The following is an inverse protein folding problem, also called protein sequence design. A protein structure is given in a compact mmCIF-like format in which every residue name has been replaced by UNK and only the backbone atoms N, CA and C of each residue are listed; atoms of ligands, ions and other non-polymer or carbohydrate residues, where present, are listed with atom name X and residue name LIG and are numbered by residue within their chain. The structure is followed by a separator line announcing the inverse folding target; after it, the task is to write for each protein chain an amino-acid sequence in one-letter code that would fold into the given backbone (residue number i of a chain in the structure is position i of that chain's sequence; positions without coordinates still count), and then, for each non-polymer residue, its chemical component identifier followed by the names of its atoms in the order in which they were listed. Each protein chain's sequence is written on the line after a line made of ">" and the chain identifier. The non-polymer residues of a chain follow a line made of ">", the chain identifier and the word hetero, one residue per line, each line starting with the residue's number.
data_IF_934701131576
#
_entry.id   IF_934701131576
#
_cell.length_a   1.000
_cell.length_b   1.000
_cell.length_c   1.000
_cell.angle_alpha   90.00
_cell.angle_beta   90.00
_cell.angle_gamma   90.00
#
_symmetry.space_group_name_H-M   'P 1'
#
loop_
_entity.id
_entity.type
_entity.pdbx_description
1 polymer ?
#
# COMPACT_ATOMS: atom_id res chain seq x y z
N UNK A 1 28.08 6.23 -5.48
CA UNK A 1 26.72 6.30 -5.13
C UNK A 1 26.05 5.03 -5.19
N UNK A 2 25.53 4.66 -3.30
CA UNK A 2 24.78 2.83 -3.88
C UNK A 2 23.26 3.44 -4.32
N UNK A 3 23.41 2.45 -5.36
CA UNK A 3 22.13 2.06 -6.01
C UNK A 3 21.23 1.90 -5.35
N UNK A 4 20.10 2.69 -4.81
CA UNK A 4 18.74 2.27 -3.90
C UNK A 4 18.66 1.46 -4.72
N UNK A 5 17.85 0.22 -4.73
CA UNK A 5 16.82 -1.11 -4.89
C UNK A 5 16.16 -0.68 -4.21
N UNK A 6 14.71 -0.92 -5.33
CA UNK A 6 13.16 -0.44 -5.01
C UNK A 6 12.83 -1.72 -4.37
N UNK A 7 13.03 -2.70 -5.03
CA UNK A 7 12.38 -3.88 -4.66
C UNK A 7 13.46 -4.61 -3.36
N UNK A 8 12.43 -4.85 -2.64
CA UNK A 8 13.67 -5.38 -1.34
C UNK A 8 12.85 -6.58 -1.11
N UNK A 9 13.82 -7.97 -1.57
CA UNK A 9 13.22 -9.32 -1.94
C UNK A 9 13.70 -10.23 -0.48
N UNK A 10 12.99 -9.93 0.65
CA UNK A 10 13.22 -10.99 1.90
C UNK A 10 12.71 -11.81 1.81
N UNK A 11 13.43 -12.66 2.27
CA UNK A 11 12.76 -14.20 2.70
C UNK A 11 11.60 -13.81 3.62
N UNK A 12 10.15 -14.97 2.67
CA UNK A 12 8.94 -15.10 3.52
C UNK A 12 7.76 -13.89 3.06
N UNK A 13 8.57 -12.93 2.85
CA UNK A 13 7.55 -11.51 2.26
C UNK A 13 7.57 -11.59 0.57
N UNK A 14 6.23 -11.26 -0.24
CA UNK A 14 6.23 -10.42 -1.47
C UNK A 14 5.93 -9.28 -1.58
N UNK A 15 6.34 -8.71 -2.50
CA UNK A 15 6.03 -7.52 -2.96
C UNK A 15 6.50 -6.30 -1.85
N UNK A 16 7.34 -6.34 -1.18
CA UNK A 16 7.86 -5.99 -0.14
C UNK A 16 8.86 -4.73 -1.38
N UNK A 17 8.46 -3.34 -1.50
CA UNK A 17 9.14 -2.19 -1.81
C UNK A 17 8.95 -0.97 -1.05
N UNK A 18 10.28 -0.11 -1.24
CA UNK A 18 10.39 1.21 -0.84
C UNK A 18 9.77 2.11 -2.13
N UNK A 19 9.13 2.95 -1.56
CA UNK A 19 8.39 4.21 -2.49
C UNK A 19 9.07 5.40 -2.26
N UNK A 20 10.25 5.43 -2.17
CA UNK A 20 11.20 6.20 -1.90
C UNK A 20 11.85 6.74 -3.43
N UNK A 21 12.41 8.04 -3.69
CA UNK A 21 12.89 8.25 -4.67
C UNK A 21 12.09 8.81 -6.22
N UNK A 22 10.73 9.18 -5.98
CA UNK A 22 9.55 9.52 -7.34
C UNK A 22 9.77 10.54 -6.89
N UNK A 23 9.88 11.46 -8.66
CA UNK A 23 9.95 12.87 -8.65
C UNK A 23 8.47 13.80 -8.19
N UNK A 24 8.21 14.39 -7.53
CA UNK A 24 7.07 15.35 -7.59
C UNK A 24 6.50 16.55 -8.32
N UNK A 25 5.87 17.08 -8.46
CA UNK A 25 5.35 17.78 -9.83
C UNK A 25 5.66 19.55 -9.28
N UNK A 26 6.66 19.90 -8.37
CA UNK A 26 6.96 21.07 -7.20
C UNK A 26 8.70 20.68 -7.52
N UNK A 27 9.09 19.41 -8.40
CA UNK A 27 10.36 19.52 -7.90
C UNK A 27 11.44 18.88 -7.14
N UNK A 28 10.52 18.08 -5.70
CA UNK A 28 10.72 17.55 -4.73
C UNK A 28 10.72 15.96 -5.05
N UNK A 29 11.58 14.93 -3.96
CA UNK A 29 11.54 13.41 -3.90
C UNK A 29 11.14 12.76 -3.24
N UNK A 30 10.43 11.86 -3.06
CA UNK A 30 9.71 10.98 -1.82
C UNK A 30 10.93 10.34 -1.39
N UNK A 31 11.34 10.19 -0.32
CA UNK A 31 12.21 10.10 0.57
C UNK A 31 12.12 8.90 0.66
N UNK A 32 13.61 7.83 0.34
CA UNK A 32 14.07 6.80 0.66
C UNK A 32 13.79 6.35 1.85
N UNK A 33 13.49 4.78 2.33
CA UNK A 33 13.71 4.45 3.97
C UNK A 33 12.84 5.29 4.91
N UNK A 34 11.48 6.00 3.87
CA UNK A 34 10.66 6.28 4.71
C UNK A 34 9.31 5.55 4.78
N UNK A 35 8.88 5.24 3.83
CA UNK A 35 7.54 4.33 3.76
C UNK A 35 7.58 3.32 2.56
N UNK A 36 7.33 2.13 3.05
CA UNK A 36 7.13 0.52 2.46
C UNK A 36 6.38 0.06 2.44
N UNK A 37 5.94 -0.42 1.31
CA UNK A 37 4.69 -1.51 1.19
C UNK A 37 5.23 -2.92 1.10
N UNK A 38 4.22 -4.27 1.56
CA UNK A 38 4.74 -5.59 0.95
C UNK A 38 2.70 -6.08 0.88
N UNK A 39 3.23 -7.12 0.62
CA UNK A 39 2.32 -8.48 1.06
C UNK A 39 1.94 -8.90 2.30
N UNK A 40 1.94 -9.66 3.25
CA UNK A 40 1.45 -10.17 4.17
C UNK A 40 2.84 -10.60 4.80
N UNK A 41 3.21 -9.98 6.14
CA UNK A 41 4.53 -10.30 6.62
C UNK A 41 4.32 -11.35 7.85
N UNK A 42 3.23 -12.42 7.42
CA UNK A 42 3.36 -13.30 8.77
C UNK A 42 4.79 -14.48 8.28
N UNK A 43 5.37 -14.68 7.37
CA UNK A 43 6.34 -15.26 7.40
C UNK A 43 8.02 -14.80 6.76
N UNK A 44 7.61 -13.56 7.19
CA UNK A 44 8.62 -12.49 7.07
C UNK A 44 9.88 -13.65 8.12
N UNK A 45 10.95 -13.84 7.63
CA UNK A 45 11.99 -14.25 8.44
C UNK A 45 12.37 -12.93 9.64
N UNK A 46 13.22 -14.04 10.87
CA UNK A 46 13.43 -13.26 11.40
C UNK A 46 15.13 -12.25 11.07
N UNK A 47 15.30 -12.18 10.24
CA UNK A 47 16.93 -11.69 9.63
C UNK A 47 16.04 -10.64 9.00
N UNK A 48 14.86 -11.24 7.93
CA UNK A 48 14.16 -9.52 7.58
C UNK A 48 13.15 -8.49 8.52
N UNK A 49 12.69 -9.12 9.81
CA UNK A 49 12.52 -8.15 10.23
C UNK A 49 13.80 -7.38 10.98
N UNK A 50 14.40 -7.93 11.62
CA UNK A 50 15.66 -6.83 12.27
C UNK A 50 16.27 -6.33 11.20
N UNK A 51 16.53 -6.81 9.52
CA UNK A 51 16.56 -5.57 8.56
C UNK A 51 15.92 -4.60 8.20
N UNK A 52 14.50 -4.85 8.92
CA UNK A 52 13.28 -3.81 8.37
C UNK A 52 13.45 -2.88 9.67
N UNK A 53 13.66 -3.01 10.76
CA UNK A 53 13.81 -2.22 12.07
C UNK A 53 15.23 -1.47 11.78
N UNK A 54 16.47 -2.40 11.56
CA UNK A 54 17.95 -1.70 11.21
C UNK A 54 18.00 -0.64 10.04
N UNK A 55 16.55 -0.68 9.46
CA UNK A 55 16.06 0.44 7.99
C UNK A 55 15.59 1.76 8.85
N UNK A 56 15.25 1.42 9.57
CA UNK A 56 14.41 2.41 10.82
C UNK A 56 13.40 2.42 10.91
N UNK A 57 12.52 1.02 10.57
CA UNK A 57 10.66 1.02 10.80
C UNK A 57 10.23 0.86 12.19
N UNK A 58 9.55 2.38 12.02
CA UNK A 58 8.72 2.10 12.91
C UNK A 58 7.62 1.97 13.11
N UNK A 59 6.85 1.60 12.27
CA UNK A 59 5.16 1.65 12.04
C UNK A 59 4.56 0.35 11.10
N UNK A 60 4.41 -0.40 11.50
CA UNK A 60 3.41 -1.55 10.48
C UNK A 60 1.94 -1.07 10.67
N UNK A 61 1.05 -0.85 9.31
CA UNK A 61 0.19 -0.53 9.29
C UNK A 61 -0.67 -1.62 8.45
N UNK A 62 -1.31 -2.44 8.92
CA UNK A 62 -2.04 -3.38 8.59
C UNK A 62 -3.45 -3.48 7.98
N UNK A 63 -3.46 -3.43 6.60
CA UNK A 63 -5.09 -3.43 6.42
C UNK A 63 -6.12 -4.42 5.74
N UNK A 64 -5.72 -5.69 6.08
CA UNK A 64 -6.36 -7.06 6.18
C UNK A 64 -7.44 -6.73 7.83
N UNK A 65 -8.26 -7.64 7.75
CA UNK A 65 -9.43 -7.90 8.01
C UNK A 65 -8.95 -8.71 9.65
N UNK A 66 -10.36 -9.11 10.34
CA UNK A 66 -10.16 -9.83 11.24
C UNK A 66 -9.96 -11.22 11.28
N UNK A 67 -10.36 -11.81 9.95
CA UNK A 67 -10.44 -13.28 9.58
C UNK A 67 -9.06 -13.98 8.74
N UNK A 68 -8.32 -13.00 8.46
CA UNK A 68 -7.01 -12.62 7.81
C UNK A 68 -6.21 -12.51 8.98
N UNK A 69 -5.50 -12.17 10.15
CA UNK A 69 -4.98 -11.55 10.75
C UNK A 69 -5.24 -13.20 11.57
N UNK A 70 -6.28 -13.66 12.11
CA UNK A 70 -6.64 -14.81 12.76
C UNK A 70 -5.84 -15.96 12.15
N UNK A 71 -5.90 -15.98 10.73
CA UNK A 71 -4.84 -17.09 9.91
C UNK A 71 -3.84 -16.78 9.82
N UNK A 72 -3.50 -15.67 9.69
CA UNK A 72 -1.86 -15.41 9.30
C UNK A 72 -1.57 -14.23 10.07
N UNK A 73 -1.25 -14.21 11.38
CA UNK A 73 -0.68 -13.23 12.12
C UNK A 73 0.06 -12.60 12.34
N UNK A 74 0.61 -11.18 11.90
CA UNK A 74 1.53 -10.37 11.57
C UNK A 74 2.38 -10.28 12.84
N UNK A 75 3.95 -10.63 12.31
CA UNK A 75 5.12 -10.66 12.91
C UNK A 75 5.30 -10.02 14.29
N UNK A 76 4.99 -8.41 13.53
CA UNK A 76 4.97 -7.51 14.04
C UNK A 76 4.43 -7.28 15.66
N UNK A 77 2.97 -7.75 15.55
CA UNK A 77 1.78 -7.46 16.40
C UNK A 77 2.35 -7.68 18.00
N UNK A 78 3.24 -8.16 18.65
CA UNK A 78 3.90 -8.07 19.78
C UNK A 78 5.01 -7.61 20.05
N UNK A 79 5.77 -6.48 18.91
CA UNK A 79 6.79 -6.10 18.85
C UNK A 79 7.09 -5.09 19.90
N UNK A 80 8.02 -5.12 20.80
CA UNK A 80 8.50 -4.05 21.57
C UNK A 80 9.29 -2.44 20.80
N UNK A 81 9.02 -3.18 19.31
CA UNK A 81 10.96 -2.02 18.67
C UNK A 81 9.67 -1.38 17.67
N UNK A 82 8.59 -2.45 17.31
CA UNK A 82 8.16 -1.55 16.22
C UNK A 82 6.12 -1.60 16.60
N UNK A 83 5.64 -0.24 15.97
CA UNK A 83 4.27 0.02 16.71
C UNK A 83 3.42 -0.30 15.74
N UNK A 84 2.56 -1.82 15.85
CA UNK A 84 1.35 -2.06 14.89
C UNK A 84 0.25 -1.39 14.90
N UNK A 85 -0.68 -1.28 14.07
CA UNK A 85 -1.45 -0.40 13.65
C UNK A 85 -2.29 -1.38 12.85
N UNK A 86 -3.43 -1.92 13.13
CA UNK A 86 -4.84 -2.64 12.57
C UNK A 86 -5.89 -1.12 11.99
N UNK A 87 -5.97 -1.54 10.60
CA UNK A 87 -6.85 -0.86 9.69
C UNK A 87 -7.17 -1.57 8.74
N UNK A 88 -8.30 -2.26 9.25
CA UNK A 88 -9.16 -3.17 8.00
C UNK A 88 -9.68 -1.85 7.15
N UNK A 89 -9.42 -2.01 5.83
CA UNK A 89 -10.33 -1.67 5.09
C UNK A 89 -11.18 -2.31 4.49
N UNK A 90 -11.30 -3.60 4.72
CA UNK A 90 -12.88 -4.63 4.76
C UNK A 90 -13.01 -4.80 6.41
N UNK A 91 -14.62 -4.85 5.79
CA UNK A 91 -15.18 -5.64 6.87
C UNK A 91 -15.53 -7.41 6.47
N UNK A 92 -14.81 -8.41 7.02
CA UNK A 92 -15.37 -9.53 6.68
C UNK A 92 -14.78 -10.15 5.27
N UNK A 93 -15.20 -11.53 4.50
CA UNK A 93 -14.68 -12.28 4.02
C UNK A 93 -15.07 -11.53 2.52
N UNK A 94 -14.58 -11.77 1.51
CA UNK A 94 -14.94 -11.56 0.26
C UNK A 94 -16.33 -12.18 0.10
N UNK A 95 -17.72 -12.14 -0.91
CA UNK A 95 -18.50 -12.93 -1.05
C UNK A 95 -18.40 -14.32 -1.50
N UNK A 96 -19.36 -15.23 -1.46
CA UNK A 96 -18.71 -16.65 -1.17
C UNK A 96 -19.21 -16.70 -2.96
N UNK A 97 -19.83 -16.19 -3.80
CA UNK A 97 -20.73 -16.47 -5.06
C UNK A 97 -19.11 -16.12 -5.90
N UNK A 98 -19.08 -15.02 -6.18
CA UNK A 98 -18.14 -13.95 -7.09
C UNK A 98 -17.79 -12.75 -6.89
N UNK A 99 -15.85 -13.08 -6.92
CA UNK A 99 -15.11 -11.64 -6.84
C UNK A 99 -15.51 -10.69 -7.62
N UNK A 100 -15.82 -9.17 -7.14
CA UNK A 100 -16.60 -8.21 -8.13
C UNK A 100 -14.88 -7.39 -8.49
N UNK A 101 -15.51 -7.02 -9.91
CA UNK A 101 -14.21 -6.42 -10.41
C UNK A 101 -13.68 -5.41 -10.03
N UNK A 102 -12.15 -5.43 -9.77
CA UNK A 102 -11.18 -4.92 -8.89
C UNK A 102 -12.11 -3.31 -8.89
N UNK A 103 -12.13 -2.28 -10.53
CA UNK A 103 -12.45 -1.15 -9.84
C UNK A 103 -13.72 -0.95 -9.33
N UNK A 104 -15.34 -2.02 -8.85
CA UNK A 104 -15.82 -2.05 -8.25
C UNK A 104 -15.31 -1.86 -6.64
N UNK A 105 -13.94 -2.69 -6.55
CA UNK A 105 -13.43 -2.89 -5.17
C UNK A 105 -12.61 -1.31 -4.73
N UNK A 106 -12.48 -0.84 -5.60
CA UNK A 106 -11.66 0.08 -5.18
C UNK A 106 -12.56 1.52 -4.95
N UNK A 107 -13.76 1.43 -5.88
CA UNK A 107 -14.68 2.28 -5.54
C UNK A 107 -15.49 2.13 -4.35
N UNK A 108 -16.13 1.19 -3.78
CA UNK A 108 -16.46 0.89 -2.50
C UNK A 108 -15.67 1.04 -1.62
N UNK A 109 -14.08 1.09 -1.82
CA UNK A 109 -13.12 1.30 -0.44
C UNK A 109 -13.09 2.72 -0.76
N UNK A 110 -13.25 3.37 -1.78
CA UNK A 110 -13.14 5.43 -1.50
C UNK A 110 -14.26 5.80 -1.11
N UNK A 111 -15.78 5.51 -1.46
CA UNK A 111 -17.25 5.54 -1.14
C UNK A 111 -17.64 5.27 0.25
N UNK A 112 -16.73 3.98 0.67
CA UNK A 112 -17.79 3.54 2.03
C UNK A 112 -16.79 3.28 2.97
N UNK A 113 -15.66 3.56 3.21
CA UNK A 113 -14.70 2.93 3.99
C UNK A 113 -13.53 4.34 4.46
N UNK A 114 -14.75 5.87 4.23
CA UNK A 114 -13.60 7.14 4.52
C UNK A 114 -12.79 7.12 5.82
N UNK A 115 -13.64 6.65 7.05
CA UNK A 115 -12.65 6.55 8.46
C UNK A 115 -11.74 5.89 8.36
N UNK A 116 -11.90 4.62 7.72
CA UNK A 116 -10.75 3.42 7.64
C UNK A 116 -9.35 4.11 6.86
N UNK A 117 -10.10 4.72 5.61
CA UNK A 117 -8.74 5.61 4.70
C UNK A 117 -8.25 6.96 5.56
N UNK A 118 -9.03 7.48 6.30
CA UNK A 118 -8.61 8.66 7.33
C UNK A 118 -7.65 8.05 8.46
N UNK A 119 -8.02 6.97 9.04
CA UNK A 119 -7.17 6.00 9.90
C UNK A 119 -5.53 6.12 9.48
N UNK A 120 -5.39 5.14 8.29
CA UNK A 120 -4.56 5.27 8.02
C UNK A 120 -3.36 6.75 7.92
N UNK A 121 -3.66 7.65 7.29
CA UNK A 121 -3.55 9.24 7.46
C UNK A 121 -2.88 9.70 8.88
N UNK A 122 -3.93 9.15 9.52
CA UNK A 122 -3.66 9.58 11.52
C UNK A 122 -2.60 8.86 11.52
N UNK A 123 -2.55 7.70 11.43
CA UNK A 123 -1.66 6.80 11.85
C UNK A 123 0.03 7.24 11.60
N UNK A 124 -0.31 7.76 10.13
CA UNK A 124 1.20 8.38 9.52
C UNK A 124 1.61 9.45 10.13
N UNK A 125 0.98 10.29 10.31
CA UNK A 125 0.97 11.58 11.17
C UNK A 125 1.08 11.40 12.44
N UNK A 126 1.26 10.40 13.26
CA UNK A 126 1.65 10.27 14.61
C UNK A 126 3.18 10.77 15.34
N UNK A 127 3.04 11.38 16.22
CA UNK A 127 4.72 11.33 16.34
C UNK A 127 5.25 9.97 15.99
N UNK A 128 6.96 10.08 15.53
CA UNK A 128 7.87 9.28 15.49
C UNK A 128 7.09 7.74 14.37
N UNK A 129 5.75 7.94 14.05
CA UNK A 129 5.27 6.95 13.08
C UNK A 129 6.31 6.46 11.49
N UNK A 130 6.60 7.06 11.52
CA UNK A 130 7.93 6.98 10.29
C UNK A 130 9.15 6.50 10.48
N UNK A 131 9.78 5.64 10.12
CA UNK A 131 9.31 5.19 8.66
C UNK A 131 8.37 3.65 8.80
N UNK A 132 7.47 3.90 8.09
CA UNK A 132 6.63 3.11 7.97
C UNK A 132 6.33 2.23 7.08
N UNK A 133 5.31 0.92 7.17
CA UNK A 133 5.09 -0.63 6.26
C UNK A 133 4.12 -0.41 6.11
N UNK A 134 3.55 -0.18 4.82
CA UNK A 134 1.67 -0.67 5.01
C UNK A 134 1.38 -1.33 4.31
N UNK A 135 1.10 -2.72 4.68
CA UNK A 135 0.66 -3.87 3.81
C UNK A 135 -0.59 -4.92 4.56
N UNK A 136 -0.94 -5.69 3.35
CA UNK A 136 -2.48 -6.34 3.23
C UNK A 136 -2.59 -7.57 2.81
N UNK A 137 -3.36 -8.24 2.39
CA UNK A 137 -2.35 -9.83 1.52
C UNK A 137 -0.95 -9.79 0.81
N UNK A 138 -1.75 -9.23 -0.12
CA UNK A 138 -0.95 -9.51 -1.29
C UNK A 138 0.06 -8.07 -1.83
N UNK A 139 -0.37 -7.14 -0.66
CA UNK A 139 0.58 -5.86 -0.89
C UNK A 139 0.60 -5.12 -1.87
N UNK A 140 -1.44 -5.90 -2.90
CA UNK A 140 -1.32 -5.30 -4.51
C UNK A 140 -2.78 -4.15 -4.29
N UNK A 141 -3.88 -4.11 -4.38
CA UNK A 141 -4.77 -3.98 -4.23
C UNK A 141 -5.38 -2.71 -2.81
N UNK A 142 -5.70 -2.85 -1.80
CA UNK A 142 -5.44 -2.02 -0.80
C UNK A 142 -4.29 -1.42 -0.17
N UNK A 143 -3.51 -2.46 -0.07
CA UNK A 143 -1.84 -1.45 -0.06
C UNK A 143 -1.90 0.22 -1.37
N UNK A 144 -2.00 -0.97 -2.38
CA UNK A 144 -1.46 0.22 -3.74
C UNK A 144 -2.56 1.53 -4.16
N UNK A 145 -4.01 1.44 -3.00
CA UNK A 145 -4.79 1.88 -3.79
C UNK A 145 -4.42 3.15 -2.38
N UNK A 146 -4.38 3.03 -1.27
CA UNK A 146 -3.77 3.89 -0.18
C UNK A 146 -2.38 4.17 -0.49
N UNK A 147 -1.51 3.70 -0.85
CA UNK A 147 0.18 4.05 -1.20
C UNK A 147 -0.39 5.19 -2.65
N UNK A 148 -1.16 4.72 -3.50
CA UNK A 148 -1.54 5.74 -4.47
C UNK A 148 -1.99 7.10 -4.10
N UNK A 149 -3.26 7.01 -2.99
CA UNK A 149 -3.09 8.11 -2.20
C UNK A 149 -2.67 9.21 -1.76
N UNK A 150 -1.37 8.14 -1.04
CA UNK A 150 -0.49 9.02 -0.42
C UNK A 150 0.61 9.66 -1.40
N UNK A 151 0.80 8.93 -2.52
CA UNK A 151 1.97 9.60 -3.42
C UNK A 151 1.01 10.43 -3.96
N UNK A 152 0.30 10.37 -4.15
CA UNK A 152 -0.32 11.82 -5.16
C UNK A 152 -0.77 12.91 -4.21
N UNK A 153 -1.21 12.08 -3.33
CA UNK A 153 -1.26 13.82 -2.00
C UNK A 153 0.37 14.66 -1.77
N UNK A 154 1.42 13.94 -1.78
CA UNK A 154 2.33 14.19 -1.63
C UNK A 154 2.74 15.12 -3.27
N UNK A 155 1.83 14.78 -4.12
CA UNK A 155 2.51 15.63 -5.56
C UNK A 155 3.11 14.40 -6.36
N UNK A 156 3.36 13.41 -6.43
CA UNK A 156 3.58 12.09 -7.22
C UNK A 156 2.96 12.50 -8.52
N UNK A 157 3.65 12.62 -9.67
CA UNK A 157 2.19 12.59 -10.89
C UNK A 157 1.43 10.93 -10.58
N UNK A 158 0.48 11.02 -11.55
CA UNK A 158 -0.66 9.96 -11.57
C UNK A 158 0.29 8.94 -12.33
N UNK A 159 0.75 8.80 -13.67
CA UNK A 159 1.66 8.05 -14.12
C UNK A 159 2.63 7.58 -13.35
N UNK A 160 3.56 8.19 -12.66
CA UNK A 160 4.39 7.48 -11.63
C UNK A 160 3.47 6.33 -10.55
N UNK A 161 2.44 7.17 -10.22
CA UNK A 161 1.86 6.45 -9.10
C UNK A 161 1.44 5.00 -9.86
N UNK A 162 0.84 4.95 -10.51
CA UNK A 162 0.08 4.19 -11.72
C UNK A 162 1.10 3.17 -12.36
N UNK A 163 2.53 3.51 -12.30
CA UNK A 163 3.35 2.60 -12.88
C UNK A 163 4.03 2.02 -11.22
N UNK A 164 4.19 2.69 -10.09
CA UNK A 164 4.42 1.76 -8.61
C UNK A 164 3.27 1.00 -8.13
N UNK A 165 2.27 0.67 -8.15
CA UNK A 165 1.27 0.24 -8.53
C UNK A 165 1.35 -1.54 -9.35
N UNK A 166 1.90 -0.83 -10.73
CA UNK A 166 2.22 -1.78 -11.46
C UNK A 166 3.38 -2.46 -11.57
N UNK A 167 4.14 -2.37 -10.71
CA UNK A 167 5.00 -3.25 -10.32
C UNK A 167 4.90 -4.33 -9.40
N UNK A 168 3.55 -4.55 -8.83
CA UNK A 168 3.26 -5.71 -8.10
C UNK A 168 2.99 -6.66 -8.96
N UNK A 169 2.69 -6.61 -10.12
CA UNK A 169 2.76 -7.79 -10.71
C UNK A 169 4.20 -8.50 -10.86
N UNK A 170 5.35 -7.81 -11.47
CA UNK A 170 6.41 -8.39 -11.10
C UNK A 170 6.86 -8.74 -9.59
N UNK A 171 6.76 -8.01 -8.79
CA UNK A 171 6.66 -8.11 -7.30
C UNK A 171 6.29 -9.08 -6.40
N UNK A 172 4.72 -9.91 -6.84
CA UNK A 172 4.36 -11.33 -6.31
C UNK A 172 4.95 -12.16 -7.09
N UNK A 173 5.23 -12.47 -7.77
CA UNK A 173 5.86 -13.69 -8.50
C UNK A 173 5.16 -14.48 -8.55
N UNK A 174 5.65 -16.08 -9.43
CA UNK A 174 4.75 -17.00 -9.11
C UNK A 174 3.75 -17.58 -8.26
N UNK A 175 4.70 -18.18 -7.28
CA UNK A 175 4.75 -18.38 -6.21
C UNK A 175 3.37 -18.00 -5.57
N UNK A 176 3.05 -16.63 -5.42
CA UNK A 176 1.79 -16.09 -5.83
C UNK A 176 0.60 -16.62 -6.20
N UNK A 177 0.72 -16.61 -7.45
CA UNK A 177 0.01 -17.15 -8.69
C UNK A 177 -0.77 -18.31 -8.39
N UNK A 178 0.30 -19.19 -7.89
CA UNK A 178 0.29 -20.41 -7.58
C UNK A 178 -0.74 -20.98 -6.29
N UNK A 179 -0.37 -20.32 -5.66
CA UNK A 179 -0.95 -20.05 -3.77
C UNK A 179 -2.64 -19.07 -4.40
N UNK A 180 -2.62 -18.17 -5.41
CA UNK A 180 -4.38 -17.81 -5.65
C UNK A 180 -4.84 -18.42 -6.33
N UNK A 181 -4.39 -19.45 -7.59
CA UNK A 181 -5.04 -20.39 -8.49
C UNK A 181 -5.46 -21.61 -7.27
N UNK A 182 -4.84 -22.15 -6.26
CA UNK A 182 -5.25 -23.32 -5.38
C UNK A 182 -6.24 -22.52 -4.21
N UNK A 183 -5.96 -21.03 -3.84
CA UNK A 183 -6.93 -20.50 -3.32
C UNK A 183 -8.58 -20.47 -3.83
N UNK A 184 -9.03 -20.16 -5.59
CA UNK A 184 -9.65 -19.70 -6.42
C UNK A 184 -10.41 -21.53 -6.48
N UNK A 185 -9.17 -22.17 -6.24
CA UNK A 185 -10.15 -23.53 -6.81
C UNK A 185 -11.26 -24.15 -5.45
N UNK A 186 -10.30 -24.04 -3.91
CA UNK A 186 -11.13 -24.09 -2.79
C UNK A 186 -12.41 -23.66 -2.82
N UNK A 187 -12.67 -22.23 -3.53
CA UNK A 187 -13.80 -21.67 -3.83
C UNK A 187 -15.02 -22.07 -5.00
N UNK A 188 -14.61 -23.13 -5.70
CA UNK A 188 -14.93 -23.55 -7.12
C UNK A 188 -14.59 -21.89 -7.99
N UNK A 189 -14.13 -21.09 -7.92
CA UNK A 189 -13.58 -19.74 -9.05
C UNK A 189 -12.83 -20.63 -10.06
N UNK A 190 -13.54 -20.11 -11.08
CA UNK A 190 -12.45 -20.68 -12.57
C UNK A 190 -10.92 -20.12 -12.40
N UNK A 191 -9.99 -20.44 -12.62
CA UNK A 191 -8.88 -19.75 -12.76
C UNK A 191 -8.85 -19.19 -14.42
N UNK A 192 -9.03 -19.21 -15.34
CA UNK A 192 -9.36 -18.52 -16.93
C UNK A 192 -10.32 -17.52 -16.53
N UNK A 193 -11.89 -17.74 -15.95
CA UNK A 193 -12.24 -16.72 -15.53
C UNK A 193 -11.81 -15.51 -14.85
N UNK A 194 -10.94 -15.73 -13.71
CA UNK A 194 -10.75 -14.81 -12.86
C UNK A 194 -9.00 -14.46 -12.55
N UNK A 195 -8.16 -14.92 -13.58
CA UNK A 195 -6.81 -14.74 -13.17
C UNK A 195 -6.12 -13.03 -13.33
N UNK A 196 -7.24 -12.56 -14.78
CA UNK A 196 -6.95 -11.09 -14.46
C UNK A 196 -7.30 -10.18 -13.14
N UNK A 197 -8.17 -10.68 -12.12
CA UNK A 197 -7.81 -10.20 -10.65
C UNK A 197 -6.62 -10.45 -9.97
N UNK A 198 -5.47 -11.14 -10.69
CA UNK A 198 -3.81 -11.45 -9.97
C UNK A 198 -3.28 -9.90 -10.59
N UNK A 199 -3.70 -9.09 -11.92
CA UNK A 199 -2.93 -8.65 -12.72
C UNK A 199 -3.30 -7.11 -11.90
N UNK A 200 -2.21 -6.53 -11.95
CA UNK A 200 -2.31 -4.90 -11.58
C UNK A 200 -1.53 -4.27 -12.54
N UNK A 201 -2.79 -3.97 -13.67
CA UNK A 201 -2.27 -2.57 -14.79
C UNK A 201 -2.33 -1.36 -14.25
N UNK A 202 -1.67 -0.88 -14.56
CA UNK A 202 -1.44 0.61 -14.72
C UNK A 202 -2.78 1.70 -15.02
N UNK A 203 -3.33 1.00 -16.47
CA UNK A 203 -4.86 1.99 -16.64
C UNK A 203 -5.61 1.66 -15.34
N UNK A 204 -6.03 0.05 -14.59
CA UNK A 204 -6.72 0.48 -13.42
C UNK A 204 -6.36 1.60 -12.13
N UNK A 205 -5.38 2.05 -12.23
CA UNK A 205 -5.15 3.01 -11.34
C UNK A 205 -5.15 4.30 -11.48
N UNK A 206 -4.65 4.78 -12.52
CA UNK A 206 -5.05 5.19 -13.79
C UNK A 206 -6.59 5.90 -14.08
N UNK A 207 -7.16 5.26 -14.07
CA UNK A 207 -8.25 5.31 -14.18
C UNK A 207 -9.02 5.76 -13.01
N UNK A 208 -9.00 4.65 -11.70
CA UNK A 208 -9.28 5.55 -9.83
C UNK A 208 -8.82 6.88 -9.82
N UNK A 209 -7.60 7.60 -10.13
CA UNK A 209 -7.32 9.04 -10.04
C UNK A 209 -8.12 9.52 -10.73
N UNK A 210 -8.18 9.68 -11.91
CA UNK A 210 -8.56 10.38 -12.38
C UNK A 210 -10.46 10.80 -12.47
N UNK A 211 -11.06 9.06 -11.98
CA UNK A 211 -12.12 9.15 -11.49
C UNK A 211 -12.43 10.27 -9.63
N UNK A 212 -10.99 9.87 -9.19
CA UNK A 212 -11.29 11.05 -7.87
C UNK A 212 -10.91 12.76 -8.08
N UNK A 213 -10.12 12.56 -9.59
CA UNK A 213 -10.07 13.81 -9.96
C UNK A 213 -11.73 14.77 -10.48
N UNK A 214 -12.32 14.13 -10.89
CA UNK A 214 -13.24 14.05 -11.44
C UNK A 214 -14.32 14.30 -10.59
N UNK A 215 -14.58 13.33 -9.33
CA UNK A 215 -16.00 13.58 -8.47
C UNK A 215 -15.56 14.21 -7.45
N UNK A 216 -14.19 14.94 -7.10
CA UNK A 216 -13.80 15.72 -5.97
C UNK A 216 -13.00 16.54 -5.85
N UNK A 217 -12.61 16.57 -7.58
CA UNK A 217 -11.50 18.07 -7.78
C UNK A 217 -10.00 17.71 -7.46
N UNK A 218 -9.37 16.35 -7.04
CA UNK A 218 -8.45 15.73 -6.83
C UNK A 218 -8.41 14.79 -5.89
N UNK A 219 -6.84 14.09 -5.13
CA UNK A 219 -6.93 13.50 -4.19
C UNK A 219 -6.88 14.06 -2.88
N UNK A 220 -6.34 15.34 -2.87
CA UNK A 220 -6.26 16.19 -1.42
C UNK A 220 -7.69 16.56 -1.31
N UNK A 221 -8.53 16.97 -2.27
CA UNK A 221 -10.22 17.04 -1.77
C UNK A 221 -10.61 15.93 -1.80
N UNK A 222 -10.28 14.97 -2.28
CA UNK A 222 -10.79 13.89 -1.53
C UNK A 222 -10.68 13.67 -0.24
N UNK A 223 -9.29 13.63 0.57
CA UNK A 223 -8.96 13.30 1.26
C UNK A 223 -9.57 14.53 3.05
N UNK A 224 -9.65 15.53 2.19
CA UNK A 224 -10.12 16.75 3.14
C UNK A 224 -11.64 16.63 3.50
N UNK A 225 -12.51 16.20 2.15
CA UNK A 225 -14.19 15.78 1.91
C UNK A 225 -13.92 14.25 3.23
N UNK A 226 -13.29 13.34 3.44
CA UNK A 226 -13.23 12.45 4.52
C UNK A 226 -12.47 12.81 5.51
N UNK A 227 -12.10 14.27 6.24
CA UNK A 227 -12.25 14.39 7.38
C UNK A 227 -10.44 14.44 7.54
N UNK A 228 -9.38 14.67 6.18
CA UNK A 228 -8.37 14.63 6.43
C UNK A 228 -7.96 16.09 6.31
N UNK A 229 -7.47 16.40 7.72
CA UNK A 229 -7.02 18.53 7.27
C UNK A 229 -6.09 18.39 6.38
N UNK A 230 -6.50 19.16 5.73
CA UNK A 230 -4.83 19.77 4.85
C UNK A 230 -3.90 20.24 5.04
N UNK A 231 -3.59 20.88 6.49
CA UNK A 231 -2.23 21.25 7.15
C UNK A 231 -1.82 19.74 7.69
N UNK A 232 -2.44 19.04 7.66
CA UNK A 232 -1.84 17.70 7.97
C UNK A 232 -1.20 16.56 6.53
N UNK A 233 -2.01 17.23 5.11
CA UNK A 233 -1.29 16.40 4.31
C UNK A 233 -0.07 17.21 4.08
N UNK A 234 0.14 18.06 4.72
CA UNK A 234 1.31 19.81 4.63
C UNK A 234 2.60 18.72 4.96
N UNK A 235 1.83 18.48 6.49
CA UNK A 235 3.24 18.05 7.06
C UNK A 235 3.40 16.44 7.02
N UNK A 236 2.20 15.89 5.86
CA UNK A 236 2.90 14.33 5.42
C UNK A 236 3.79 14.41 4.43
N UNK A 237 3.53 15.80 3.53
CA UNK A 237 4.25 16.38 2.42
C UNK A 237 5.78 16.07 2.78
N UNK A 238 5.97 17.17 3.86
CA UNK A 238 7.37 17.33 4.38
C UNK A 238 8.18 15.98 5.37
N UNK A 239 7.28 15.22 5.76
CA UNK A 239 7.68 14.05 6.25
C UNK A 239 8.23 13.50 4.88
N UNK A 240 7.46 13.09 4.32
CA UNK A 240 7.69 11.57 3.25
C UNK A 240 8.52 12.84 2.06
N UNK A 241 8.99 13.47 1.53
CA UNK A 241 9.98 14.61 0.34
C UNK A 241 10.69 15.48 1.40
N UNK A 242 11.70 15.19 -0.49
CA UNK A 242 13.12 16.25 0.20
C UNK A 242 13.01 16.94 -0.87
N UNK A 243 13.72 18.33 -0.92
CA UNK A 243 14.43 19.06 -1.95
C UNK A 243 15.61 17.86 -3.05
N UNK A 244 15.51 17.93 -4.05
CA UNK A 244 16.84 16.85 -4.98
C UNK A 244 17.97 17.37 -4.29
N UNK A 245 19.15 16.42 -3.83
CA UNK A 245 20.26 16.40 -3.77
C UNK A 245 20.95 17.70 -4.34
N UNK A 246 21.23 18.76 -4.60
CA UNK A 246 22.75 19.39 -4.68
C UNK A 246 23.38 18.51 -5.43
N UNK A 247 23.81 18.45 -7.45
CA UNK A 247 24.52 17.75 -7.37
C UNK A 247 26.15 18.29 -7.12
N UNK A 248 26.94 17.90 -5.97
CA UNK A 248 28.24 18.51 -5.99
C UNK A 248 29.26 18.63 -7.07
#
# INVERSE_FOLDING_TARGET
>A
MVEVERHLPLEGISNLRDVGGYATVDGRYTRWRTLFRSGCVDRLSPAGQEWLIDAGLRTVIDLRDDQEIVSRPNVFADSARVRYRRVPLFDGPLPDDQPPPLEVGYWRMLEQRHARVRAVFEALLEPGALPALIQCHAGKDRTGMVVALILAAVGVPHATVAADYALSAECLGPAYLDETREWFATRGWSWDTYAHLCGSPAQLMLDMLAGVEQRYGGVVEYLASIGVRRGDLEVLRERLTQAMPRSG
#
